data_IF_952215176971
#
_entry.id   IF_952215176971
#
_cell.length_a   1.000
_cell.length_b   1.000
_cell.length_c   1.000
_cell.angle_alpha   90.00
_cell.angle_beta   90.00
_cell.angle_gamma   90.00
#
_symmetry.space_group_name_H-M   'P 1'
#
loop_
_entity.id
_entity.type
_entity.pdbx_description
1 polymer ?
#
# COMPACT_ATOMS: atom_id res chain seq x y z
N UNK A 1 40.69 -37.84 -33.62
CA UNK A 1 38.90 -37.58 -33.79
C UNK A 1 38.27 -38.31 -34.42
N UNK A 2 38.09 -39.87 -33.71
CA UNK A 2 37.57 -40.72 -34.27
C UNK A 2 36.01 -41.66 -33.70
N UNK A 3 36.75 -41.07 -31.95
CA UNK A 3 35.95 -41.30 -31.12
C UNK A 3 34.41 -41.02 -31.32
N UNK A 4 34.28 -39.51 -31.33
CA UNK A 4 33.14 -39.29 -30.99
C UNK A 4 31.94 -39.44 -32.43
N UNK A 5 32.66 -39.50 -34.13
CA UNK A 5 32.35 -39.94 -34.72
C UNK A 5 31.38 -41.68 -34.51
N UNK A 6 32.18 -42.02 -34.32
CA UNK A 6 32.06 -43.89 -33.71
C UNK A 6 30.44 -43.52 -32.65
N UNK A 7 30.94 -43.00 -31.75
CA UNK A 7 30.04 -43.12 -30.90
C UNK A 7 28.70 -42.55 -31.09
N UNK A 8 28.39 -42.06 -32.45
CA UNK A 8 27.35 -41.29 -33.12
C UNK A 8 26.43 -42.22 -34.01
N UNK A 9 27.69 -43.11 -34.32
CA UNK A 9 27.06 -43.85 -35.33
C UNK A 9 26.82 -45.04 -34.49
N UNK A 10 27.21 -45.60 -33.84
CA UNK A 10 27.14 -46.36 -32.51
C UNK A 10 25.49 -46.19 -32.14
N UNK A 11 25.28 -44.93 -31.53
CA UNK A 11 24.10 -44.56 -30.79
C UNK A 11 23.50 -44.44 -32.10
N UNK A 12 23.54 -43.95 -33.06
CA UNK A 12 22.52 -44.47 -34.51
C UNK A 12 21.97 -45.71 -34.43
N UNK A 13 22.91 -46.65 -34.44
CA UNK A 13 22.71 -47.98 -34.54
C UNK A 13 21.97 -48.41 -34.06
N UNK A 14 22.47 -47.99 -32.65
CA UNK A 14 21.50 -48.54 -31.33
C UNK A 14 20.20 -48.31 -31.45
N UNK A 15 19.77 -46.68 -31.90
CA UNK A 15 17.97 -46.15 -31.66
C UNK A 15 17.74 -47.22 -33.07
N UNK A 16 18.09 -47.13 -33.92
CA UNK A 16 17.41 -47.92 -35.40
C UNK A 16 17.23 -49.69 -35.17
N UNK A 17 18.23 -49.90 -34.42
CA UNK A 17 18.17 -51.81 -33.47
C UNK A 17 16.80 -51.66 -32.50
N UNK A 18 17.16 -50.53 -31.56
CA UNK A 18 15.77 -50.52 -30.48
C UNK A 18 14.44 -50.02 -31.29
N UNK A 19 14.65 -49.31 -31.90
CA UNK A 19 13.15 -49.06 -32.94
C UNK A 19 12.66 -49.85 -34.02
N UNK A 20 13.36 -51.16 -34.33
CA UNK A 20 12.90 -52.60 -35.15
C UNK A 20 11.73 -53.25 -34.50
N UNK A 21 12.04 -53.13 -33.01
CA UNK A 21 10.97 -53.92 -32.00
C UNK A 21 9.84 -53.44 -31.71
N UNK A 22 10.01 -52.55 -31.86
CA UNK A 22 8.19 -51.24 -31.11
C UNK A 22 7.80 -49.92 -31.57
N UNK A 23 6.67 -49.83 -32.51
CA UNK A 23 5.99 -49.15 -33.28
C UNK A 23 6.07 -47.66 -31.95
N UNK A 24 6.33 -47.76 -30.78
CA UNK A 24 6.74 -46.80 -29.96
C UNK A 24 7.68 -45.81 -30.10
N UNK A 25 9.00 -46.14 -30.59
CA UNK A 25 10.24 -45.79 -30.29
C UNK A 25 10.13 -44.77 -31.42
N UNK A 26 9.74 -44.86 -32.95
CA UNK A 26 9.57 -44.26 -34.46
C UNK A 26 8.58 -43.58 -33.35
N UNK A 27 7.60 -43.69 -33.06
CA UNK A 27 6.69 -42.08 -32.64
C UNK A 27 7.30 -41.39 -31.38
N UNK A 28 8.12 -41.17 -30.59
CA UNK A 28 9.13 -40.65 -29.81
C UNK A 28 9.90 -40.09 -30.45
N UNK A 29 10.63 -40.07 -31.34
CA UNK A 29 11.42 -39.58 -32.25
C UNK A 29 10.45 -38.16 -33.11
N UNK A 30 9.78 -38.83 -33.51
CA UNK A 30 8.46 -37.91 -34.45
C UNK A 30 7.82 -36.53 -33.23
N UNK A 31 7.48 -37.30 -31.89
CA UNK A 31 7.19 -36.48 -30.95
C UNK A 31 8.09 -35.52 -30.14
N UNK A 32 9.36 -35.74 -30.27
CA UNK A 32 10.74 -34.76 -30.04
C UNK A 32 11.25 -34.35 -30.91
N UNK A 33 10.61 -34.41 -32.67
CA UNK A 33 10.99 -33.59 -33.85
C UNK A 33 9.97 -32.78 -33.71
N UNK A 34 9.50 -32.97 -33.17
CA UNK A 34 7.72 -32.30 -33.42
C UNK A 34 8.60 -31.11 -32.09
N UNK A 35 8.24 -31.55 -30.83
CA UNK A 35 8.52 -30.76 -29.58
C UNK A 35 9.93 -29.81 -30.19
N UNK A 36 10.88 -30.22 -30.29
CA UNK A 36 12.00 -29.39 -30.59
C UNK A 36 11.34 -28.15 -31.60
N UNK A 37 10.58 -28.46 -33.08
CA UNK A 37 9.79 -27.37 -33.85
C UNK A 37 9.11 -26.84 -33.38
N UNK A 38 8.24 -27.00 -32.14
CA UNK A 38 7.22 -26.52 -32.14
C UNK A 38 7.18 -25.57 -30.53
N UNK A 39 8.55 -26.12 -30.08
CA UNK A 39 8.61 -25.98 -28.40
C UNK A 39 9.21 -24.47 -28.56
N UNK A 40 9.59 -23.62 -29.36
CA UNK A 40 10.14 -22.54 -29.32
C UNK A 40 9.33 -21.30 -28.94
N UNK A 41 7.31 -21.37 -29.90
CA UNK A 41 6.64 -20.47 -29.21
C UNK A 41 6.12 -20.66 -28.24
N UNK A 42 5.68 -22.16 -27.26
CA UNK A 42 4.84 -22.34 -26.49
C UNK A 42 5.75 -22.16 -25.18
N UNK A 43 6.75 -22.32 -25.48
CA UNK A 43 7.87 -21.43 -24.51
C UNK A 43 8.09 -20.02 -24.21
N UNK A 44 8.20 -19.75 -25.23
CA UNK A 44 7.66 -18.15 -25.20
C UNK A 44 6.76 -17.37 -24.36
N UNK A 45 5.71 -17.94 -25.03
CA UNK A 45 4.16 -18.30 -24.58
C UNK A 45 3.83 -18.11 -23.44
N UNK A 46 4.55 -19.56 -22.84
CA UNK A 46 4.15 -19.73 -21.55
C UNK A 46 5.34 -18.89 -20.34
N UNK A 47 6.57 -18.15 -20.63
CA UNK A 47 7.41 -17.15 -20.06
C UNK A 47 6.76 -16.12 -20.28
N UNK A 48 5.60 -15.73 -20.86
CA UNK A 48 5.18 -14.42 -21.11
C UNK A 48 3.55 -14.66 -20.08
N UNK A 49 3.41 -15.60 -20.56
CA UNK A 49 2.27 -15.83 -19.90
C UNK A 49 2.28 -15.54 -18.28
N UNK A 50 3.66 -16.39 -18.08
CA UNK A 50 3.79 -16.24 -16.42
C UNK A 50 4.07 -15.19 -16.08
N UNK A 51 4.82 -14.37 -17.21
CA UNK A 51 5.34 -12.69 -16.49
C UNK A 51 4.10 -12.06 -15.94
N UNK A 52 3.10 -12.16 -16.99
CA UNK A 52 1.71 -11.50 -16.52
C UNK A 52 1.32 -11.99 -15.55
N UNK A 53 0.80 -13.46 -15.06
CA UNK A 53 0.34 -13.77 -14.10
C UNK A 53 1.31 -13.21 -12.80
N UNK A 54 2.72 -13.37 -12.63
CA UNK A 54 3.60 -13.03 -12.14
C UNK A 54 3.37 -11.38 -11.49
N UNK A 55 2.87 -10.41 -12.90
CA UNK A 55 2.50 -9.22 -12.52
C UNK A 55 0.94 -8.94 -12.22
N UNK A 56 0.20 -9.57 -12.74
CA UNK A 56 -1.26 -9.70 -12.22
C UNK A 56 -1.08 -10.11 -10.37
N UNK A 57 -0.08 -10.90 -9.81
CA UNK A 57 0.06 -11.46 -8.82
C UNK A 57 0.35 -10.20 -7.91
N UNK A 58 1.36 -9.26 -8.10
CA UNK A 58 1.80 -7.98 -7.80
C UNK A 58 0.94 -7.23 -7.71
N UNK A 59 -0.16 -7.04 -8.83
CA UNK A 59 -1.16 -5.85 -8.67
C UNK A 59 -2.57 -6.30 -8.28
N UNK A 60 -1.89 -7.31 -7.32
CA UNK A 60 -3.07 -7.71 -6.44
C UNK A 60 -2.56 -7.62 -4.70
N UNK A 61 -1.36 -7.09 -4.72
CA UNK A 61 -1.29 -6.28 -3.40
C UNK A 61 -2.24 -5.70 -2.97
N UNK A 62 -2.76 -5.80 -2.07
CA UNK A 62 -4.40 -5.25 -1.44
C UNK A 62 -3.94 -3.71 -1.51
N UNK A 63 -5.19 -2.85 -2.11
CA UNK A 63 -5.10 -1.43 -2.13
C UNK A 63 -4.71 -0.98 -0.52
N UNK A 64 -4.02 0.00 -0.64
CA UNK A 64 -3.50 0.26 0.68
C UNK A 64 -4.35 0.53 1.95
N UNK A 65 -4.65 -0.46 2.50
CA UNK A 65 -6.63 -0.11 3.78
C UNK A 65 -5.95 1.24 4.19
N UNK A 66 -6.86 1.98 4.36
CA UNK A 66 -6.64 3.30 4.78
C UNK A 66 -6.87 2.96 6.12
N UNK A 67 -5.82 3.97 6.80
CA UNK A 67 -5.96 3.98 7.96
C UNK A 67 -7.36 4.10 9.28
N UNK A 68 -7.83 3.42 9.92
CA UNK A 68 -8.88 3.15 10.34
C UNK A 68 -9.40 4.63 11.70
N UNK A 69 -10.36 5.16 11.58
CA UNK A 69 -10.31 6.44 12.50
C UNK A 69 -9.37 6.33 14.03
N UNK A 70 -9.32 5.36 14.31
CA UNK A 70 -8.95 4.91 15.98
C UNK A 70 -7.17 4.38 15.74
N UNK A 71 -6.76 4.07 14.52
CA UNK A 71 -5.52 3.75 14.05
C UNK A 71 -4.78 5.27 14.22
N UNK A 72 -5.82 6.20 13.20
CA UNK A 72 -5.18 7.74 13.37
C UNK A 72 -5.36 8.56 14.67
N UNK A 73 -6.48 8.34 15.62
CA UNK A 73 -6.35 8.59 16.84
C UNK A 73 -5.12 8.38 17.43
N UNK A 74 -4.82 6.87 17.94
CA UNK A 74 -3.46 6.63 18.71
C UNK A 74 -2.16 7.07 17.89
N UNK A 75 -2.04 7.51 16.42
CA UNK A 75 -0.98 8.33 16.32
C UNK A 75 -0.81 9.83 16.29
N UNK A 76 -1.82 10.11 16.28
CA UNK A 76 -1.80 11.55 16.77
C UNK A 76 -1.69 11.71 18.11
N UNK A 77 -2.36 10.60 18.97
CA UNK A 77 -1.50 10.74 20.55
C UNK A 77 -0.20 10.83 20.65
N UNK A 78 -0.22 9.48 20.24
CA UNK A 78 1.44 9.08 20.42
C UNK A 78 2.65 10.43 19.75
N UNK A 79 2.56 11.01 18.63
CA UNK A 79 3.01 11.89 18.06
C UNK A 79 2.87 12.86 18.75
N UNK A 80 1.54 13.49 19.03
CA UNK A 80 1.34 15.04 20.10
C UNK A 80 2.42 14.69 21.76
N UNK A 81 2.20 13.46 21.86
CA UNK A 81 3.00 13.18 22.97
C UNK A 81 4.42 13.11 23.45
N UNK A 82 5.08 12.73 22.24
CA UNK A 82 6.40 12.54 21.98
C UNK A 82 6.71 14.58 21.47
N UNK A 83 5.97 14.96 20.78
CA UNK A 83 6.34 16.25 20.68
C UNK A 83 6.17 17.43 21.73
N UNK A 84 5.47 17.35 22.54
CA UNK A 84 5.63 17.89 23.78
C UNK A 84 6.74 17.72 24.63
N UNK A 85 6.95 15.95 25.17
CA UNK A 85 8.33 16.20 25.57
C UNK A 85 9.50 16.41 25.18
N UNK A 86 9.46 16.31 24.03
CA UNK A 86 10.70 17.28 23.13
C UNK A 86 10.94 18.59 23.81
N UNK A 87 9.87 19.48 23.46
CA UNK A 87 9.23 20.54 23.65
C UNK A 87 9.48 21.19 25.15
N UNK A 88 9.30 20.20 25.97
CA UNK A 88 9.73 20.52 27.42
C UNK A 88 10.91 20.21 27.71
N UNK A 89 11.84 18.94 27.40
CA UNK A 89 13.24 18.95 27.06
C UNK A 89 13.78 20.51 26.52
N UNK A 90 13.48 20.85 25.55
CA UNK A 90 14.38 22.27 25.00
C UNK A 90 13.82 23.28 25.37
N UNK A 91 12.55 23.66 26.44
CA UNK A 91 12.44 24.12 27.26
C UNK A 91 13.31 24.30 27.90
N UNK A 92 13.85 23.70 28.68
CA UNK A 92 14.57 23.18 29.96
C UNK A 92 16.09 23.57 29.47
N UNK A 93 16.46 23.43 28.19
CA UNK A 93 17.83 23.65 27.57
C UNK A 93 18.63 25.10 28.30
N UNK A 94 20.01 24.90 28.70
CA UNK A 94 20.21 26.36 29.04
C UNK A 94 20.25 27.45 27.87
N UNK A 95 20.45 26.74 26.44
CA UNK A 95 20.36 27.50 25.19
C UNK A 95 18.95 28.32 24.77
N UNK A 96 17.77 27.64 25.41
CA UNK A 96 16.25 28.23 25.40
C UNK A 96 15.97 29.71 25.94
N UNK A 97 15.39 30.69 25.32
CA UNK A 97 15.48 32.10 25.44
C UNK A 97 14.19 32.05 25.83
N UNK A 98 14.00 31.94 27.11
CA UNK A 98 13.00 31.78 27.93
C UNK A 98 11.82 33.30 28.37
N UNK A 99 12.73 34.18 28.59
CA UNK A 99 12.80 35.18 28.85
C UNK A 99 11.47 36.03 27.54
N UNK A 100 12.32 35.17 26.73
CA UNK A 100 11.59 36.31 25.34
C UNK A 100 9.99 35.53 24.82
N UNK A 101 9.89 33.99 25.36
CA UNK A 101 8.67 33.66 24.80
C UNK A 101 7.88 33.80 25.91
N UNK A 102 8.05 33.78 27.28
CA UNK A 102 7.35 34.55 28.67
C UNK A 102 6.79 35.57 28.16
N UNK A 103 7.24 36.64 27.19
CA UNK A 103 6.69 38.24 26.77
C UNK A 103 5.92 37.67 26.35
N UNK A 104 5.39 36.88 25.04
CA UNK A 104 4.73 36.53 24.01
C UNK A 104 3.67 36.12 24.20
N UNK A 105 3.91 35.26 25.27
CA UNK A 105 2.65 33.89 25.87
C UNK A 105 1.16 34.81 26.74
N UNK A 106 0.28 34.24 26.81
CA UNK A 106 -0.84 34.98 27.32
C UNK A 106 -1.00 34.43 28.64
N UNK A 107 -0.31 33.23 29.21
CA UNK A 107 -0.74 33.03 30.27
C UNK A 107 0.89 32.31 30.98
N UNK A 108 2.07 33.29 31.37
CA UNK A 108 3.28 32.77 31.97
C UNK A 108 3.09 31.78 32.56
N UNK A 109 2.60 31.43 33.49
CA UNK A 109 2.16 30.75 34.62
C UNK A 109 1.76 29.22 34.02
N UNK A 110 0.81 29.18 33.50
CA UNK A 110 0.83 27.77 32.69
C UNK A 110 1.50 27.16 32.29
N UNK A 111 2.67 27.97 31.19
CA UNK A 111 3.66 27.75 30.79
C UNK A 111 4.84 27.04 31.24
N UNK A 112 5.08 27.59 32.85
CA UNK A 112 6.28 27.28 33.76
C UNK A 112 5.15 26.00 34.55
N UNK A 113 4.47 26.22 34.86
CA UNK A 113 3.91 24.56 34.84
C UNK A 113 3.81 23.52 34.00
N UNK A 114 3.84 23.50 32.94
CA UNK A 114 3.77 22.79 31.76
C UNK A 114 5.37 22.01 31.53
N UNK A 115 5.98 23.41 32.07
CA UNK A 115 7.60 22.81 31.94
C UNK A 115 8.01 22.10 32.53
N UNK A 116 7.63 21.97 33.72
CA UNK A 116 7.87 21.27 34.94
C UNK A 116 6.86 19.79 35.74
N UNK A 117 6.34 19.51 34.13
CA UNK A 117 5.54 18.61 34.36
C UNK A 117 4.19 18.28 33.62
N UNK A 118 3.20 19.26 34.31
CA UNK A 118 1.94 19.49 34.61
C UNK A 118 1.42 19.25 33.16
N UNK A 119 0.22 18.96 32.58
CA UNK A 119 -0.58 18.55 31.79
C UNK A 119 -0.72 19.99 30.77
N UNK A 120 -0.67 19.97 29.37
CA UNK A 120 -0.69 21.40 28.77
C UNK A 120 -1.96 21.68 28.36
N UNK A 121 -3.15 20.82 29.07
CA UNK A 121 -4.71 20.94 29.22
C UNK A 121 -5.12 21.38 30.63
N UNK A 122 -6.25 21.99 30.76
CA UNK A 122 -6.82 22.12 32.05
C UNK A 122 -8.02 21.13 31.71
N UNK A 123 -7.91 20.62 33.47
CA UNK A 123 -8.98 19.66 32.90
C UNK A 123 -10.16 20.15 32.52
N UNK A 124 -10.79 21.39 32.80
CA UNK A 124 -11.70 22.24 32.57
C UNK A 124 -11.96 22.24 30.96
N UNK A 125 -10.79 22.46 30.29
CA UNK A 125 -10.93 22.67 28.46
C UNK A 125 -10.93 20.88 28.13
N UNK A 126 -10.37 19.93 28.62
CA UNK A 126 -10.72 18.78 28.32
C UNK A 126 -12.18 18.40 28.23
N UNK A 127 -13.14 18.94 29.24
CA UNK A 127 -14.31 18.43 29.44
C UNK A 127 -15.29 19.26 28.55
N UNK A 128 -15.01 20.49 28.71
CA UNK A 128 -15.74 21.43 27.71
C UNK A 128 -15.70 20.80 25.98
N UNK A 129 -14.25 20.27 25.43
CA UNK A 129 -14.29 19.66 24.49
C UNK A 129 -14.89 18.46 24.85
N UNK A 130 -15.01 17.54 25.40
CA UNK A 130 -15.64 16.04 25.63
C UNK A 130 -16.94 16.60 25.52
N UNK A 131 -17.35 17.29 25.77
CA UNK A 131 -19.14 17.81 25.96
C UNK A 131 -19.27 18.12 24.39
N UNK A 132 -18.62 18.74 23.75
CA UNK A 132 -19.09 19.33 22.30
C UNK A 132 -18.77 18.42 21.38
N UNK A 133 -17.51 17.74 21.64
CA UNK A 133 -17.58 16.84 20.13
C UNK A 133 -17.65 15.68 21.16
N UNK A 134 -17.89 14.86 21.94
CA UNK A 134 -18.35 13.82 22.62
C UNK A 134 -19.32 12.69 21.66
N UNK A 135 -19.74 12.25 22.07
CA UNK A 135 -21.38 11.11 21.84
C UNK A 135 -22.63 12.01 21.45
N UNK A 136 -22.65 13.35 22.30
CA UNK A 136 -23.57 14.15 21.68
C UNK A 136 -23.46 15.26 20.51
N UNK A 137 -22.21 15.26 20.11
CA UNK A 137 -21.64 16.35 19.51
C UNK A 137 -21.71 15.96 17.66
N UNK A 138 -21.31 14.36 17.62
CA UNK A 138 -20.87 13.80 16.25
C UNK A 138 -22.38 13.83 15.76
N UNK A 139 -23.73 13.10 16.67
CA UNK A 139 -24.61 12.94 16.20
C UNK A 139 -25.81 14.83 15.65
N UNK A 140 -25.28 15.61 15.93
CA UNK A 140 -25.28 16.71 15.25
C UNK A 140 -24.56 17.75 14.08
N UNK A 141 -23.64 17.23 14.00
CA UNK A 141 -22.78 16.91 12.74
C UNK A 141 -23.23 16.46 11.48
N UNK A 142 -23.62 15.07 11.99
CA UNK A 142 -24.11 14.18 10.60
C UNK A 142 -25.62 14.59 10.03
N UNK A 143 -26.24 15.34 10.89
CA UNK A 143 -27.60 16.06 10.32
C UNK A 143 -27.23 17.18 9.82
N UNK A 144 -26.24 17.54 10.12
CA UNK A 144 -26.06 19.45 9.51
C UNK A 144 -25.47 18.85 8.17
N UNK A 145 -24.87 18.13 7.97
CA UNK A 145 -24.10 17.80 6.34
C UNK A 145 -24.92 17.20 5.71
N UNK A 146 -25.89 16.07 6.30
CA UNK A 146 -26.49 15.54 5.06
C UNK A 146 -27.71 16.09 4.16
N UNK A 147 -28.09 17.75 4.57
CA UNK A 147 -29.48 18.34 4.38
C UNK A 147 -29.10 19.21 2.67
N UNK A 148 -27.66 19.40 1.94
CA UNK A 148 -27.40 19.64 1.00
C UNK A 148 -27.34 18.97 0.05
N UNK A 149 -27.44 18.12 -0.54
CA UNK A 149 -27.59 16.76 -1.60
C UNK A 149 -28.93 17.18 -2.53
N UNK A 150 -29.65 17.80 -2.37
CA UNK A 150 -31.04 17.70 -2.92
C UNK A 150 -31.26 19.08 -3.86
N UNK A 151 -30.49 19.71 -4.87
CA UNK A 151 -31.09 20.71 -5.82
C UNK A 151 -29.84 20.98 -6.69
N UNK A 152 -30.13 20.12 -8.19
CA UNK A 152 -29.36 20.80 -9.22
C UNK A 152 -29.56 19.69 -10.32
N UNK A 153 -30.49 19.42 -10.61
CA UNK A 153 -30.70 18.76 -12.04
C UNK A 153 -32.73 19.04 -13.25
N UNK A 154 -31.91 20.50 -13.43
CA UNK A 154 -33.19 20.56 -14.60
C UNK A 154 -32.95 21.96 -15.34
N UNK A 155 -31.86 22.20 -15.92
CA UNK A 155 -32.18 23.25 -17.00
C UNK A 155 -31.24 22.22 -18.71
N UNK A 156 -32.17 21.89 -19.54
CA UNK A 156 -32.23 21.97 -20.68
C UNK A 156 -32.11 23.34 -21.82
N UNK A 157 -31.33 23.40 -22.73
CA UNK A 157 -30.67 24.36 -23.27
C UNK A 157 -32.60 24.22 -24.47
N UNK A 158 -32.78 25.28 -24.66
CA UNK A 158 -34.13 25.80 -25.62
C UNK A 158 -33.19 25.92 -27.00
N UNK A 159 -33.53 24.64 -27.87
CA UNK A 159 -33.69 25.06 -29.59
C UNK A 159 -34.95 26.04 -30.36
N UNK A 160 -33.75 26.54 -30.88
CA UNK A 160 -34.68 27.79 -31.75
C UNK A 160 -34.91 27.03 -33.25
N UNK A 161 -36.52 27.07 -33.65
CA UNK A 161 -36.05 26.61 -35.17
C UNK A 161 -37.00 27.77 -35.76
N UNK A 162 -36.68 27.85 -36.67
CA UNK A 162 -36.64 28.67 -38.14
C UNK A 162 -37.99 29.83 -38.25
#
# INVERSE_FOLDING_TARGET
>A
MNILSWTLQLFGLLLVYLGIQIQQVAFAVIVAALISKHLEHPLRLSVTACRRLRAAVRWKTEPRRLLTGEEFQREAEEETRKALEDLRKNCSSPEFRSWRTVARLQSPKRFADFVEGSPHLVSNEVSVHAQEYGFGGSFFEEEFFDTDDEEDDDMKPQKIPE
#
